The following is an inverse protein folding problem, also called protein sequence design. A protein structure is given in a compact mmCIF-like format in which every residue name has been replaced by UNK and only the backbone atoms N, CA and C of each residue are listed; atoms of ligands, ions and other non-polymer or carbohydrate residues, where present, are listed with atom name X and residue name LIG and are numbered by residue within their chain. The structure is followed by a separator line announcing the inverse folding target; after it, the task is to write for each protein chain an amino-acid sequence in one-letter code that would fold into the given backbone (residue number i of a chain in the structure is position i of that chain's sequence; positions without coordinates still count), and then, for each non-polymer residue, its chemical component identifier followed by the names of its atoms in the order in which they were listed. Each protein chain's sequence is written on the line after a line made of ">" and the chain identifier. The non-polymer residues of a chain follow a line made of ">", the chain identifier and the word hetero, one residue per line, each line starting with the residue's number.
data_IF_626953823740
#
_entry.id   IF_626953823740
#
_cell.length_a   1.000
_cell.length_b   1.000
_cell.length_c   1.000
_cell.angle_alpha   90.00
_cell.angle_beta   90.00
_cell.angle_gamma   90.00
#
_symmetry.space_group_name_H-M   'P 1'
#
loop_
_entity.id
_entity.type
_entity.pdbx_description
1 polymer ?
#
# COMPACT_ATOMS: atom_id res chain seq x y z
N UNK A 1 -1.94 13.66 -44.15
CA UNK A 1 -1.33 14.38 -43.95
C UNK A 1 -0.20 13.55 -42.94
N UNK A 2 1.10 13.84 -43.24
CA UNK A 2 1.80 13.17 -42.65
C UNK A 2 2.72 13.42 -41.08
N UNK A 3 2.32 14.84 -41.26
CA UNK A 3 2.91 14.88 -39.39
C UNK A 3 1.86 13.86 -38.14
N UNK A 4 0.98 13.91 -38.39
CA UNK A 4 0.09 13.03 -37.42
C UNK A 4 -0.47 14.36 -36.11
N UNK A 5 -0.58 15.06 -36.28
CA UNK A 5 -0.58 15.75 -34.88
C UNK A 5 -0.96 17.41 -35.68
N UNK A 6 -1.66 18.80 -35.41
CA UNK A 6 -2.09 19.79 -35.58
C UNK A 6 -0.87 20.62 -35.71
N UNK A 7 -0.89 21.47 -36.75
CA UNK A 7 0.02 22.48 -36.58
C UNK A 7 -0.57 24.04 -36.07
N UNK A 8 0.15 24.38 -35.18
CA UNK A 8 0.24 25.48 -34.08
C UNK A 8 0.80 26.93 -34.61
N UNK A 9 1.99 26.32 -35.27
CA UNK A 9 2.48 27.75 -35.80
C UNK A 9 3.89 27.22 -37.03
N UNK A 10 3.79 28.29 -37.80
CA UNK A 10 4.99 27.74 -38.57
C UNK A 10 5.72 29.14 -39.50
N UNK A 11 6.57 29.22 -39.11
CA UNK A 11 7.61 30.29 -39.66
C UNK A 11 9.21 29.96 -39.80
N UNK A 12 9.78 30.55 -40.38
CA UNK A 12 11.05 30.57 -41.07
C UNK A 12 11.78 29.32 -40.39
N UNK A 13 11.37 28.37 -41.24
CA UNK A 13 11.50 26.60 -41.40
C UNK A 13 11.74 26.02 -39.40
N UNK A 14 10.72 26.67 -38.73
CA UNK A 14 10.59 26.06 -37.55
C UNK A 14 8.56 25.77 -37.34
N UNK A 15 8.68 24.20 -37.19
CA UNK A 15 7.39 23.77 -37.43
C UNK A 15 7.11 23.59 -35.66
N UNK A 16 6.09 23.93 -35.16
CA UNK A 16 5.36 23.96 -34.19
C UNK A 16 4.21 22.82 -33.90
N UNK A 17 4.41 22.03 -33.95
CA UNK A 17 2.88 20.52 -33.92
C UNK A 17 2.38 20.10 -32.41
N UNK A 18 0.94 20.00 -32.40
CA UNK A 18 0.16 19.76 -31.05
C UNK A 18 0.02 18.40 -31.12
N UNK A 19 1.16 17.22 -31.06
CA UNK A 19 0.96 15.92 -30.21
C UNK A 19 0.35 15.69 -29.49
N UNK A 20 -1.03 15.24 -29.01
CA UNK A 20 -2.09 14.87 -27.86
C UNK A 20 -3.18 14.74 -28.11
N UNK A 21 -4.00 13.96 -26.91
CA UNK A 21 -5.37 14.11 -27.05
C UNK A 21 -6.05 15.35 -27.16
N UNK A 22 -7.17 15.52 -27.92
CA UNK A 22 -7.79 16.33 -28.23
C UNK A 22 -8.45 16.88 -26.79
N UNK A 23 -7.60 17.51 -25.70
CA UNK A 23 -7.58 17.81 -24.39
C UNK A 23 -8.46 19.32 -24.33
N UNK A 24 -9.79 19.30 -24.06
CA UNK A 24 -10.18 20.37 -23.40
C UNK A 24 -10.16 20.73 -22.29
N UNK A 25 -9.51 21.49 -21.39
CA UNK A 25 -9.15 21.89 -19.86
C UNK A 25 -10.49 21.37 -19.31
N UNK A 26 -11.85 22.66 -20.00
CA UNK A 26 -12.86 22.88 -19.54
C UNK A 26 -13.47 21.86 -19.63
N UNK A 27 -13.09 20.71 -20.27
CA UNK A 27 -14.51 19.34 -20.51
C UNK A 27 -13.58 18.70 -19.42
N UNK A 28 -12.09 18.46 -18.81
CA UNK A 28 -11.83 17.16 -18.24
C UNK A 28 -12.32 16.99 -16.80
N UNK A 29 -12.07 15.39 -16.79
CA UNK A 29 -13.19 15.02 -15.21
C UNK A 29 -12.21 15.35 -14.36
N UNK A 30 -13.01 16.39 -13.15
CA UNK A 30 -12.19 16.71 -12.11
C UNK A 30 -12.42 14.97 -11.28
N UNK A 31 -10.96 14.56 -11.08
CA UNK A 31 -10.82 13.30 -10.33
C UNK A 31 -10.93 13.44 -8.89
N UNK A 32 -12.00 14.07 -8.07
CA UNK A 32 -11.57 14.35 -6.52
C UNK A 32 -9.97 13.35 -5.80
N UNK A 33 -9.90 14.62 -5.30
CA UNK A 33 -8.71 13.64 -4.45
C UNK A 33 -9.10 13.00 -3.30
N UNK A 34 -8.74 11.64 -3.14
CA UNK A 34 -9.42 10.66 -3.11
C UNK A 34 -8.68 10.50 -1.39
N UNK A 35 -9.15 11.17 -0.58
CA UNK A 35 -8.48 10.91 0.98
C UNK A 35 -8.82 9.57 1.15
N UNK A 36 -9.16 8.28 0.54
CA UNK A 36 -10.04 7.21 1.51
C UNK A 36 -8.07 6.52 1.53
N UNK A 37 -7.66 6.51 2.87
CA UNK A 37 -6.87 5.86 3.56
C UNK A 37 -7.67 5.11 3.72
N UNK A 38 -7.55 3.60 3.45
CA UNK A 38 -7.42 2.27 3.91
C UNK A 38 -7.74 2.40 5.28
N UNK A 39 -8.47 1.46 6.46
CA UNK A 39 -8.59 1.51 7.50
C UNK A 39 -6.87 0.95 8.19
N UNK A 40 -5.82 0.71 8.85
CA UNK A 40 -4.86 0.26 9.17
C UNK A 40 -5.24 -1.10 9.48
N UNK A 41 -4.25 -1.90 8.80
CA UNK A 41 -4.52 -3.41 8.70
C UNK A 41 -4.63 -3.79 10.16
N UNK A 42 -5.47 -4.43 11.02
CA UNK A 42 -5.08 -5.40 11.96
C UNK A 42 -4.13 -6.47 12.33
N UNK A 43 -3.18 -6.82 12.26
CA UNK A 43 -2.26 -7.80 12.80
C UNK A 43 -3.32 -8.75 13.93
N UNK A 44 -3.11 -9.94 13.62
CA UNK A 44 -3.03 -10.50 14.75
C UNK A 44 -1.68 -10.89 15.30
N UNK A 45 -1.88 -10.83 17.10
CA UNK A 45 -0.71 -10.65 17.82
C UNK A 45 0.25 -11.81 17.82
N UNK A 46 1.70 -11.85 17.19
CA UNK A 46 2.18 -12.66 17.23
C UNK A 46 2.68 -13.38 18.26
N UNK A 47 2.25 -13.52 19.64
CA UNK A 47 2.51 -14.29 21.00
C UNK A 47 0.74 -14.20 21.43
N UNK A 48 0.38 -16.12 20.71
CA UNK A 48 -1.27 -16.24 21.09
C UNK A 48 -1.37 -16.14 23.01
N UNK A 49 -2.06 -16.12 23.41
CA UNK A 49 -2.40 -15.72 24.74
C UNK A 49 -2.26 -17.22 25.22
N UNK A 50 -3.39 -17.98 24.38
CA UNK A 50 -3.56 -19.73 24.88
C UNK A 50 -2.70 -20.48 23.56
N UNK A 51 -2.05 -21.64 24.62
CA UNK A 51 -1.41 -22.64 23.42
C UNK A 51 -2.49 -22.96 22.21
N UNK A 52 -2.51 -23.22 20.84
CA UNK A 52 -3.25 -24.29 20.30
C UNK A 52 -3.62 -25.50 21.51
N UNK A 53 -5.32 -25.83 21.74
CA UNK A 53 -5.25 -26.55 21.95
C UNK A 53 -5.24 -26.72 23.93
N UNK A 54 -4.95 -25.67 24.37
CA UNK A 54 -4.78 -25.78 25.90
C UNK A 54 -6.38 -24.63 26.15
N UNK A 55 -6.43 -25.06 27.35
CA UNK A 55 -6.89 -24.05 28.04
C UNK A 55 -6.49 -23.07 29.07
N UNK A 56 -6.56 -21.76 29.04
CA UNK A 56 -5.77 -20.20 29.42
C UNK A 56 -5.26 -20.39 30.42
N UNK A 57 -5.61 -21.16 31.80
CA UNK A 57 -5.20 -21.86 32.83
C UNK A 57 -4.39 -23.01 32.96
N UNK A 58 -4.55 -23.62 32.53
CA UNK A 58 -3.44 -25.03 31.78
C UNK A 58 -2.20 -24.14 31.34
N UNK A 59 -2.13 -23.20 30.16
CA UNK A 59 -1.29 -22.42 29.59
C UNK A 59 -0.57 -21.40 30.96
N UNK A 60 -0.90 -21.09 31.88
CA UNK A 60 -0.77 -20.36 32.88
C UNK A 60 0.26 -20.85 33.61
N UNK A 61 -0.32 -22.19 33.75
CA UNK A 61 0.36 -23.05 34.40
C UNK A 61 1.85 -23.50 34.01
N UNK A 62 1.73 -24.10 33.23
CA UNK A 62 3.30 -24.41 32.15
C UNK A 62 3.66 -23.49 32.42
N UNK A 63 3.41 -22.25 31.89
CA UNK A 63 4.41 -21.06 31.91
C UNK A 63 5.07 -20.66 33.54
N UNK A 64 4.27 -20.90 34.04
CA UNK A 64 4.58 -20.94 35.93
C UNK A 64 5.62 -21.88 35.62
N UNK A 65 5.23 -23.21 35.44
CA UNK A 65 6.35 -24.50 35.24
C UNK A 65 7.80 -23.88 34.62
N UNK A 66 7.35 -23.74 33.77
CA UNK A 66 8.72 -23.33 32.51
C UNK A 66 9.47 -22.18 33.09
N UNK A 67 9.16 -21.16 33.72
CA UNK A 67 9.82 -20.70 34.85
C UNK A 67 10.83 -20.92 35.53
N UNK A 68 10.73 -22.12 36.12
CA UNK A 68 10.85 -22.62 37.34
C UNK A 68 12.24 -23.50 36.76
N UNK A 69 12.36 -24.26 35.63
CA UNK A 69 13.06 -25.23 35.35
C UNK A 69 14.25 -24.26 34.97
N UNK A 70 15.62 -24.33 35.15
CA UNK A 70 17.06 -24.32 34.97
C UNK A 70 17.20 -24.51 33.66
N UNK A 71 18.07 -23.46 32.64
CA UNK A 71 17.78 -22.86 31.23
C UNK A 71 18.66 -24.25 30.47
N UNK A 72 18.24 -24.46 29.41
CA UNK A 72 18.46 -26.11 28.71
C UNK A 72 20.02 -25.58 27.97
N UNK A 73 20.40 -23.97 27.86
CA UNK A 73 21.03 -23.20 26.91
C UNK A 73 21.17 -21.96 27.50
N UNK A 74 22.47 -21.35 28.11
CA UNK A 74 22.82 -19.95 28.82
C UNK A 74 23.40 -19.54 27.01
N UNK A 75 22.74 -18.47 26.51
CA UNK A 75 23.81 -17.42 25.76
C UNK A 75 24.29 -16.77 26.33
#
# INVERSE_FOLDING_TARGET
>A
EKTGGLIIHKQGGVLILYRGRYYNPKKRPAIPLMLWKPHEPVYPRLIKTTIDGLTIEETKEMRKAGLKVPPLTKL
#
